data_IF_419451203780
#
_entry.id   IF_419451203780
#
_cell.length_a   1.000
_cell.length_b   1.000
_cell.length_c   1.000
_cell.angle_alpha   90.00
_cell.angle_beta   90.00
_cell.angle_gamma   90.00
#
_symmetry.space_group_name_H-M   'P 1'
#
loop_
_entity.id
_entity.type
_entity.pdbx_description
1 polymer ?
#
# COMPACT_ATOMS: atom_id res chain seq x y z
N UNK A 1 -1.30 -6.12 -15.12
CA UNK A 1 -1.45 -4.98 -14.82
C UNK A 1 0.03 -3.99 -14.73
N UNK A 2 0.21 -3.23 -15.88
CA UNK A 2 1.38 -2.10 -16.12
C UNK A 2 0.96 -1.00 -16.20
N UNK A 3 0.16 -0.50 -16.20
CA UNK A 3 0.11 1.36 -15.83
C UNK A 3 -1.08 1.62 -15.35
N UNK A 4 -1.28 3.02 -14.90
CA UNK A 4 -2.16 3.73 -13.75
C UNK A 4 -3.62 3.59 -14.13
N UNK A 5 -4.14 3.66 -15.65
CA UNK A 5 -5.31 3.11 -16.41
C UNK A 5 -5.88 1.64 -15.91
N UNK A 6 -4.87 0.70 -16.10
CA UNK A 6 -5.42 -0.98 -15.63
C UNK A 6 -5.67 -0.59 -14.27
N UNK A 7 -4.97 -0.05 -13.48
CA UNK A 7 -4.64 0.12 -11.92
C UNK A 7 -6.15 0.69 -11.52
N UNK A 8 -6.46 1.87 -12.51
CA UNK A 8 -7.78 2.31 -12.27
C UNK A 8 -9.21 1.54 -12.22
N UNK A 9 -9.03 1.07 -13.71
CA UNK A 9 -10.19 -0.47 -13.67
C UNK A 9 -10.28 -1.34 -13.04
N UNK A 10 -9.17 -1.82 -12.24
CA UNK A 10 -9.18 -2.75 -11.12
C UNK A 10 -9.74 -1.66 -9.36
N UNK A 11 -9.63 -1.03 -9.59
CA UNK A 11 -10.03 -0.28 -8.43
C UNK A 11 -11.40 0.21 -8.70
N UNK A 12 -11.99 0.21 -9.29
CA UNK A 12 -13.08 0.99 -10.21
C UNK A 12 -14.18 -0.17 -9.52
N UNK A 13 -15.05 -0.19 -8.59
CA UNK A 13 -16.03 -1.36 -7.92
C UNK A 13 -17.49 -1.21 -9.05
N UNK A 14 -17.98 -2.10 -9.23
CA UNK A 14 -19.43 -1.80 -9.75
C UNK A 14 -20.55 -2.05 -8.61
N UNK A 15 -21.29 -0.93 -8.68
CA UNK A 15 -22.31 -0.86 -7.85
C UNK A 15 -23.69 -2.27 -7.82
N UNK A 16 -23.69 -2.64 -7.01
CA UNK A 16 -25.02 -3.64 -6.55
C UNK A 16 -25.78 -2.97 -6.22
N UNK A 17 -25.87 -2.55 -5.10
CA UNK A 17 -27.24 -1.64 -4.47
C UNK A 17 -26.75 -0.60 -3.44
N UNK A 18 -27.64 -0.07 -3.04
CA UNK A 18 -27.05 0.91 -1.76
C UNK A 18 -26.00 0.54 -0.96
N UNK A 19 -24.82 1.15 -0.94
CA UNK A 19 -24.33 0.71 0.39
C UNK A 19 -23.02 -0.44 -0.05
N UNK A 20 -23.26 -1.30 -1.22
CA UNK A 20 -22.84 -3.01 -1.38
C UNK A 20 -22.48 -2.40 -2.79
N UNK A 21 -21.11 -3.25 -2.83
CA UNK A 21 -20.33 -2.82 -4.37
C UNK A 21 -19.93 -3.91 -4.57
N UNK A 22 -18.80 -4.47 -5.90
CA UNK A 22 -18.59 -5.91 -6.26
C UNK A 22 -17.02 -4.83 -6.39
N UNK A 23 -16.02 -6.16 -6.69
CA UNK A 23 -14.31 -5.56 -7.39
C UNK A 23 -14.13 -7.00 -7.95
N UNK A 24 -13.87 -6.90 -9.05
CA UNK A 24 -12.92 -8.02 -9.49
C UNK A 24 -11.09 -7.75 -8.76
N UNK A 25 -10.85 -9.23 -9.20
CA UNK A 25 -9.42 -9.61 -8.45
C UNK A 25 -8.15 -9.43 -9.75
N UNK A 26 -7.41 -8.94 -9.53
CA UNK A 26 -5.89 -9.13 -10.20
C UNK A 26 -5.25 -10.53 -9.95
N UNK A 27 -5.23 -11.15 -11.16
CA UNK A 27 -5.09 -12.76 -11.17
C UNK A 27 -3.09 -12.45 -11.26
N UNK A 28 -2.81 -12.37 -9.52
CA UNK A 28 -1.61 -12.64 -8.81
C UNK A 28 -1.11 -13.67 -9.00
N UNK A 29 0.08 -13.89 -9.70
CA UNK A 29 0.71 -15.60 -9.83
C UNK A 29 1.03 -16.32 -8.37
N UNK A 30 0.76 -15.29 -7.19
CA UNK A 30 0.97 -15.71 -6.07
C UNK A 30 -0.18 -16.48 -5.63
N UNK A 31 -1.27 -16.38 -5.87
CA UNK A 31 -2.99 -17.16 -6.21
C UNK A 31 -3.48 -16.49 -4.74
N UNK A 32 -3.03 -15.26 -4.35
CA UNK A 32 -3.59 -14.62 -2.90
C UNK A 32 -4.32 -13.66 -3.30
N UNK A 33 -5.30 -12.15 -2.97
CA UNK A 33 -5.55 -11.00 -3.05
C UNK A 33 -4.62 -10.32 -2.59
N UNK A 34 -3.97 -9.46 -2.97
CA UNK A 34 -3.12 -8.32 -2.98
C UNK A 34 -3.59 -7.67 -1.86
N UNK A 35 -2.97 -7.26 -0.37
CA UNK A 35 -3.67 -6.37 0.13
C UNK A 35 -3.99 -5.17 0.11
N UNK A 36 -3.01 -4.45 -0.66
CA UNK A 36 -3.14 -3.08 -1.03
C UNK A 36 -4.42 -2.74 -2.65
N UNK A 37 -4.52 -3.84 -2.62
CA UNK A 37 -5.48 -3.81 -3.63
C UNK A 37 -7.13 -4.03 -2.48
N UNK A 38 -7.50 -5.08 -1.66
CA UNK A 38 -8.56 -4.66 -0.62
C UNK A 38 -8.55 -3.17 -0.40
N UNK A 39 -7.55 -2.85 0.39
CA UNK A 39 -7.07 -1.21 0.89
C UNK A 39 -8.00 0.04 0.07
N UNK A 40 -7.12 -0.11 -1.05
CA UNK A 40 -7.91 0.81 -2.76
C UNK A 40 -9.15 0.49 -2.72
N UNK A 41 -9.80 -0.58 -3.08
CA UNK A 41 -11.39 -1.09 -3.17
C UNK A 41 -11.88 -0.93 -1.92
N UNK A 42 -11.90 -1.10 -0.99
CA UNK A 42 -12.52 -0.50 0.36
C UNK A 42 -12.67 1.29 0.26
N UNK A 43 -11.37 1.66 0.29
CA UNK A 43 -11.22 2.89 0.25
C UNK A 43 -12.44 3.66 -0.94
N UNK A 44 -12.88 3.17 -2.02
CA UNK A 44 -13.15 3.48 -3.23
C UNK A 44 -14.74 3.29 -2.63
N UNK A 45 -14.96 2.05 -2.39
CA UNK A 45 -16.54 1.71 -1.90
C UNK A 45 -17.16 3.20 -0.85
N UNK A 46 -16.21 3.03 0.39
CA UNK A 46 -16.30 4.38 1.18
C UNK A 46 -16.24 5.58 0.57
N UNK A 47 -15.64 5.84 -0.19
CA UNK A 47 -15.68 7.11 -1.23
C UNK A 47 -17.03 7.41 -1.76
N UNK A 48 -17.49 6.45 -2.19
CA UNK A 48 -19.01 6.09 -3.33
C UNK A 48 -20.06 6.58 -2.11
N UNK A 49 -19.85 6.91 -1.16
CA UNK A 49 -21.04 6.76 0.19
C UNK A 49 -20.35 8.25 0.78
N UNK A 50 -19.84 8.96 0.87
CA UNK A 50 -19.81 10.28 0.98
C UNK A 50 -19.77 11.31 0.23
N UNK A 51 -20.28 12.22 0.86
CA UNK A 51 -20.40 13.95 0.44
C UNK A 51 -19.49 14.00 -0.73
N UNK A 52 -19.30 14.98 -1.36
CA UNK A 52 -17.72 15.22 -2.34
C UNK A 52 -17.46 16.37 -1.75
N UNK A 53 -17.23 17.10 -0.48
CA UNK A 53 -16.69 17.97 -0.70
C UNK A 53 -15.69 17.22 0.84
N UNK A 54 -15.84 16.00 0.86
CA UNK A 54 -15.37 15.38 2.13
C UNK A 54 -13.90 14.58 1.54
N UNK A 55 -13.02 14.72 2.29
CA UNK A 55 -11.35 14.21 1.70
C UNK A 55 -11.16 13.29 2.68
N UNK A 56 -10.83 11.91 2.31
CA UNK A 56 -9.84 11.05 3.33
C UNK A 56 -9.03 11.73 4.34
N UNK A 57 -9.17 11.69 5.70
CA UNK A 57 -7.90 12.38 6.79
C UNK A 57 -7.29 10.96 7.03
N UNK A 58 -7.80 9.74 7.03
CA UNK A 58 -7.46 8.33 8.05
C UNK A 58 -8.39 7.10 7.88
N UNK A 59 -7.39 6.09 7.81
CA UNK A 59 -8.32 4.84 7.82
C UNK A 59 -7.60 3.90 8.54
N UNK A 60 -8.07 2.77 9.28
CA UNK A 60 -7.79 1.92 9.99
C UNK A 60 -8.28 0.45 9.46
N UNK A 61 -7.72 -0.74 9.08
CA UNK A 61 -8.27 -1.67 8.64
C UNK A 61 -7.34 -3.02 9.69
N UNK A 62 -7.96 -4.15 9.55
CA UNK A 62 -7.55 -5.68 9.83
C UNK A 62 -7.51 -6.56 8.73
N UNK A 63 -6.71 -7.33 8.40
CA UNK A 63 -6.88 -8.40 7.76
C UNK A 63 -7.18 -9.53 8.37
N UNK A 64 -8.32 -10.23 7.78
CA UNK A 64 -8.99 -11.03 8.69
C UNK A 64 -8.56 -12.40 8.33
N UNK A 65 -8.50 -12.75 6.90
CA UNK A 65 -8.82 -14.19 6.14
C UNK A 65 -8.21 -13.77 4.79
N UNK A 66 -7.65 -14.78 4.33
CA UNK A 66 -6.86 -14.60 2.96
C UNK A 66 -7.83 -14.37 2.41
N UNK A 67 -7.68 -13.80 1.21
CA UNK A 67 -8.65 -13.76 -0.04
C UNK A 67 -8.08 -14.23 -1.58
N UNK A 68 -9.42 -14.95 -1.53
CA UNK A 68 -9.37 -15.61 -3.10
C UNK A 68 -9.19 -14.91 -4.27
N UNK A 69 -8.35 -15.00 -5.37
CA UNK A 69 -8.43 -14.12 -6.42
C UNK A 69 -9.16 -14.66 -7.38
N UNK A 70 -9.95 -16.11 -7.25
CA UNK A 70 -11.13 -16.64 -8.01
C UNK A 70 -12.53 -16.33 -7.97
N UNK A 71 -12.57 -15.22 -6.74
CA UNK A 71 -13.67 -15.18 -6.18
C UNK A 71 -14.04 -13.65 -5.99
N UNK A 72 -14.81 -12.73 -6.68
CA UNK A 72 -15.18 -11.64 -6.84
C UNK A 72 -15.40 -10.96 -5.13
N UNK A 73 -14.89 -9.89 -4.87
CA UNK A 73 -15.17 -9.31 -3.36
C UNK A 73 -16.40 -8.27 -3.47
N UNK A 74 -17.46 -8.66 -2.45
CA UNK A 74 -18.08 -7.97 -2.06
C UNK A 74 -17.73 -6.79 -0.91
N UNK A 75 -17.89 -5.68 -1.03
CA UNK A 75 -17.86 -4.12 -0.29
C UNK A 75 -19.21 -3.55 0.17
N UNK A 76 -19.36 -4.11 1.17
CA UNK A 76 -20.22 -3.33 2.12
C UNK A 76 -20.31 -2.41 3.23
N UNK A 77 -20.57 -1.07 2.68
CA UNK A 77 -20.80 0.18 3.86
C UNK A 77 -21.44 0.01 4.45
N UNK A 78 -20.85 0.38 6.10
CA UNK A 78 -21.55 1.21 6.98
C UNK A 78 -21.53 2.71 7.55
N UNK A 79 -22.79 3.20 6.57
CA UNK A 79 -22.67 4.95 7.08
C UNK A 79 -22.75 5.29 8.78
N UNK A 80 -21.26 5.11 9.34
CA UNK A 80 -21.93 4.97 10.60
C UNK A 80 -21.80 6.58 11.28
N UNK A 81 -21.36 7.51 10.85
CA UNK A 81 -21.60 9.04 11.08
C UNK A 81 -21.79 9.45 9.58
N UNK A 82 -22.46 10.64 9.73
CA UNK A 82 -22.84 12.13 8.90
C UNK A 82 -22.36 13.42 9.75
N UNK A 83 -21.41 13.64 9.99
CA UNK A 83 -21.43 15.25 10.82
C UNK A 83 -21.17 16.21 10.04
N UNK A 84 -21.23 17.31 10.67
CA UNK A 84 -21.09 18.51 9.72
C UNK A 84 -19.86 19.06 9.59
N UNK A 85 -18.65 18.53 10.29
CA UNK A 85 -17.20 18.17 9.31
C UNK A 85 -16.58 16.96 9.23
N UNK A 86 -17.09 15.98 9.86
CA UNK A 86 -16.36 14.74 9.74
C UNK A 86 -17.27 13.79 9.42
N UNK A 87 -17.22 12.49 8.67
CA UNK A 87 -17.96 11.74 8.31
C UNK A 87 -17.45 10.62 8.57
N UNK A 88 -18.14 9.40 9.01
CA UNK A 88 -17.25 7.88 9.18
C UNK A 88 -17.79 6.85 8.58
N UNK A 89 -17.12 6.13 7.71
CA UNK A 89 -17.39 4.61 7.32
C UNK A 89 -16.64 3.73 7.32
N UNK A 90 -17.61 2.50 7.65
CA UNK A 90 -17.41 1.17 8.04
C UNK A 90 -17.34 0.64 6.52
N UNK A 91 -16.22 0.31 5.99
CA UNK A 91 -16.31 -1.10 5.00
C UNK A 91 -15.87 -2.39 5.32
N UNK A 92 -16.54 -3.70 5.14
CA UNK A 92 -16.15 -4.90 4.88
C UNK A 92 -16.02 -5.48 4.04
N UNK A 93 -15.17 -6.15 3.52
CA UNK A 93 -14.59 -6.45 2.06
C UNK A 93 -15.13 -8.33 2.34
N UNK A 94 -15.67 -9.00 1.61
CA UNK A 94 -16.29 -10.36 1.67
C UNK A 94 -16.35 -11.04 0.85
N UNK A 95 -15.80 -12.59 1.19
CA UNK A 95 -15.94 -13.28 0.52
C UNK A 95 -16.86 -14.70 0.67
N UNK A 96 -17.36 -15.66 0.21
CA UNK A 96 -18.26 -16.51 0.66
C UNK A 96 -18.81 -16.54 2.20
N UNK A 97 -19.71 -15.34 2.38
CA UNK A 97 -20.51 -14.64 3.39
C UNK A 97 -19.48 -14.46 4.25
N UNK A 98 -17.75 -14.41 4.39
CA UNK A 98 -17.19 -14.13 5.53
C UNK A 98 -16.54 -13.05 4.91
N UNK A 99 -16.05 -12.10 6.32
CA UNK A 99 -15.25 -10.65 5.74
C UNK A 99 -13.72 -10.88 6.12
N UNK A 100 -13.11 -10.52 5.11
CA UNK A 100 -11.32 -11.42 4.53
C UNK A 100 -10.94 -9.58 4.96
N UNK A 101 -11.56 -8.90 5.39
CA UNK A 101 -10.14 -7.82 5.42
C UNK A 101 -11.63 -6.48 6.19
N UNK A 102 -11.71 -5.70 7.14
CA UNK A 102 -12.59 -4.55 7.63
C UNK A 102 -12.07 -3.58 7.94
N UNK A 103 -12.54 -2.39 7.37
CA UNK A 103 -11.78 -0.71 7.78
C UNK A 103 -13.11 -0.02 8.28
N UNK A 104 -12.33 1.18 8.57
CA UNK A 104 -13.06 2.23 9.33
C UNK A 104 -12.26 3.05 8.57
N UNK A 105 -12.79 4.44 8.25
CA UNK A 105 -12.05 5.54 7.64
C UNK A 105 -13.32 6.88 8.00
N UNK A 106 -11.89 7.73 7.90
CA UNK A 106 -12.66 9.02 8.35
C UNK A 106 -12.38 10.18 7.27
N UNK A 107 -13.37 11.02 7.14
CA UNK A 107 -13.39 11.67 5.97
C UNK A 107 -13.45 13.30 6.36
N UNK A 108 -13.57 14.40 6.06
CA UNK A 108 -12.93 15.79 6.56
C UNK A 108 -13.34 16.91 5.57
N UNK A 109 -14.27 17.82 5.69
CA UNK A 109 -14.60 19.02 4.60
C UNK A 109 -13.29 19.88 5.22
N UNK A 110 -12.31 20.55 4.47
CA UNK A 110 -11.22 21.30 4.44
C UNK A 110 -11.58 22.28 5.69
N UNK A 111 -10.34 22.74 6.57
CA UNK A 111 -10.58 23.57 7.08
C UNK A 111 -9.16 24.34 6.92
N UNK A 112 -9.13 25.50 8.11
CA UNK A 112 -7.89 25.90 8.29
C UNK A 112 -7.21 25.48 9.85
N UNK A 113 -5.84 25.47 9.71
CA UNK A 113 -5.34 25.16 11.40
C UNK A 113 -3.82 25.25 11.41
N UNK A 114 -3.57 24.75 12.68
CA UNK A 114 -2.03 24.96 13.04
C UNK A 114 -1.69 23.98 11.58
N UNK A 115 0.29 23.93 10.89
CA UNK A 115 0.70 23.30 10.34
C UNK A 115 2.41 22.88 10.66
N UNK A 116 2.51 22.28 10.62
CA UNK A 116 3.95 21.60 11.19
C UNK A 116 4.24 20.42 10.27
N UNK A 117 5.32 19.52 10.14
CA UNK A 117 5.74 18.40 9.38
C UNK A 117 7.02 18.19 9.81
N UNK A 118 7.38 16.57 9.91
CA UNK A 118 8.95 16.62 9.84
C UNK A 118 9.32 16.90 8.56
N UNK A 119 10.89 16.90 9.10
CA UNK A 119 11.55 16.99 7.71
C UNK A 119 11.74 15.79 7.17
N UNK A 120 11.69 15.85 5.76
CA UNK A 120 12.04 14.43 4.58
C UNK A 120 13.77 14.49 4.90
N UNK A 121 13.59 12.76 4.93
CA UNK A 121 15.60 11.88 4.72
C UNK A 121 16.27 12.37 3.57
N UNK A 122 17.39 13.43 3.56
CA UNK A 122 18.05 13.74 2.20
C UNK A 122 18.70 12.36 2.08
N UNK A 123 17.83 12.34 0.76
CA UNK A 123 18.41 11.02 -0.68
C UNK A 123 18.54 11.51 -1.71
N UNK A 124 19.20 10.52 -2.61
CA UNK A 124 19.32 11.07 -3.95
C UNK A 124 17.98 11.45 -4.59
N UNK A 125 18.05 11.84 -5.34
CA UNK A 125 16.64 12.31 -5.96
C UNK A 125 16.45 11.33 -7.02
N UNK A 126 15.10 10.74 -7.92
CA UNK A 126 14.51 9.79 -8.53
C UNK A 126 15.34 9.65 -9.96
N UNK A 127 15.54 10.83 -10.40
CA UNK A 127 16.25 10.71 -11.64
C UNK A 127 18.23 10.29 -11.69
N UNK A 128 18.36 10.40 -10.31
CA UNK A 128 20.07 9.51 -10.58
C UNK A 128 19.80 7.89 -9.81
N UNK A 129 18.51 7.13 -9.88
CA UNK A 129 17.89 5.84 -9.75
C UNK A 129 17.51 5.32 -10.71
N UNK A 130 18.07 3.82 -10.24
CA UNK A 130 17.45 2.60 -11.34
C UNK A 130 16.76 1.91 -10.70
N UNK A 131 15.48 1.87 -11.75
CA UNK A 131 13.78 1.36 -11.28
C UNK A 131 14.64 -0.04 -11.04
N UNK A 132 13.70 -0.76 -9.78
CA UNK A 132 13.73 -2.11 -9.27
C UNK A 132 13.67 -3.41 -10.30
N UNK A 133 12.55 -3.14 -11.18
CA UNK A 133 12.48 -4.11 -12.62
C UNK A 133 13.85 -4.14 -13.16
N UNK A 134 14.25 -2.58 -13.43
CA UNK A 134 15.59 -3.05 -13.73
C UNK A 134 16.61 -3.56 -13.14
N UNK A 135 17.02 -3.31 -11.73
CA UNK A 135 17.71 -3.77 -11.12
C UNK A 135 17.49 -5.11 -11.01
N UNK A 136 16.01 -5.77 -10.97
CA UNK A 136 15.92 -7.58 -10.85
C UNK A 136 16.30 -8.01 -12.17
N UNK A 137 16.43 -7.44 -13.43
CA UNK A 137 16.59 -7.95 -14.81
C UNK A 137 18.34 -8.49 -14.96
N UNK A 138 19.07 -7.87 -13.77
CA UNK A 138 20.40 -8.00 -13.63
C UNK A 138 20.45 -9.53 -12.98
N UNK A 139 19.93 -10.03 -12.52
CA UNK A 139 19.35 -11.61 -11.65
C UNK A 139 18.99 -12.86 -12.90
N UNK A 140 18.57 -12.58 -13.39
CA UNK A 140 17.81 -13.21 -14.73
C UNK A 140 18.02 -14.55 -14.20
N UNK A 141 19.83 -14.96 -14.76
CA UNK A 141 20.48 -15.88 -15.02
C UNK A 141 21.06 -16.55 -13.40
N UNK A 142 21.09 -15.88 -12.52
CA UNK A 142 21.97 -15.85 -11.44
C UNK A 142 21.35 -15.77 -10.29
N UNK A 143 19.78 -15.27 -10.30
CA UNK A 143 18.85 -16.06 -9.61
C UNK A 143 17.80 -16.56 -9.84
N UNK A 144 17.09 -17.35 -10.63
CA UNK A 144 16.12 -17.08 -11.37
C UNK A 144 14.85 -17.29 -11.06
N UNK A 145 14.70 -17.64 -9.50
CA UNK A 145 13.57 -17.95 -8.59
C UNK A 145 13.28 -16.47 -7.87
N UNK A 146 14.24 -15.76 -7.63
CA UNK A 146 14.23 -14.23 -7.11
C UNK A 146 13.95 -13.36 -8.36
N UNK A 147 14.58 -13.68 -9.63
CA UNK A 147 13.55 -12.95 -10.74
C UNK A 147 12.56 -12.93 -10.89
N UNK A 148 12.32 -14.66 -11.10
CA UNK A 148 10.14 -15.32 -11.82
C UNK A 148 9.59 -14.47 -10.25
N UNK A 149 9.97 -14.38 -9.13
CA UNK A 149 9.12 -13.82 -8.18
C UNK A 149 8.83 -12.58 -8.09
N UNK A 150 9.80 -11.92 -8.57
CA UNK A 150 10.42 -9.91 -8.24
C UNK A 150 9.69 -9.48 -9.95
N UNK A 151 9.95 -9.70 -10.64
CA UNK A 151 10.32 -9.30 -12.11
C UNK A 151 8.61 -9.20 -12.84
N UNK A 152 8.46 -9.00 -11.68
CA UNK A 152 6.42 -9.23 -12.69
C UNK A 152 5.98 -7.72 -12.71
N UNK A 153 5.72 -6.92 -13.83
CA UNK A 153 4.84 -5.68 -14.10
C UNK A 153 3.82 -5.14 -13.55
N UNK A 154 4.17 -3.88 -12.74
CA UNK A 154 3.56 -3.44 -12.09
C UNK A 154 2.87 -1.92 -12.46
N UNK A 155 1.94 -1.21 -12.53
CA UNK A 155 1.26 -0.25 -12.16
C UNK A 155 2.10 0.94 -11.64
N UNK A 156 2.88 0.65 -11.12
CA UNK A 156 3.78 1.22 -10.54
C UNK A 156 5.30 1.12 -10.46
N UNK A 157 6.32 2.33 -10.87
CA UNK A 157 7.50 2.70 -11.27
C UNK A 157 8.17 2.90 -9.11
N UNK A 158 9.20 2.13 -8.86
CA UNK A 158 9.60 1.74 -7.64
C UNK A 158 11.33 2.23 -8.12
N UNK A 159 11.70 2.87 -7.40
CA UNK A 159 13.10 3.38 -7.35
C UNK A 159 13.83 3.10 -6.00
N UNK A 160 14.57 2.20 -5.62
CA UNK A 160 15.03 1.81 -4.20
C UNK A 160 16.68 2.39 -4.01
N UNK A 161 16.36 3.80 -2.86
CA UNK A 161 17.80 3.98 -2.15
C UNK A 161 18.88 3.21 -1.62
N UNK A 162 18.35 2.38 -1.56
CA UNK A 162 19.40 1.24 -0.75
C UNK A 162 19.27 -0.09 -1.08
N UNK A 163 19.96 -0.74 -2.07
CA UNK A 163 19.61 -1.72 -2.38
C UNK A 163 20.16 -3.43 -2.02
N UNK A 164 19.54 -3.81 -2.14
CA UNK A 164 19.74 -5.54 -1.53
C UNK A 164 20.42 -6.31 -3.08
N UNK A 165 21.24 -6.75 -2.27
CA UNK A 165 22.01 -8.12 -3.50
C UNK A 165 21.31 -9.80 -2.49
N UNK A 166 20.21 -10.09 -3.95
CA UNK A 166 19.90 -11.20 -3.30
C UNK A 166 20.47 -12.70 -2.97
N UNK A 167 21.80 -11.97 -4.21
CA UNK A 167 23.04 -13.22 -3.59
C UNK A 167 23.78 -13.31 -2.99
N UNK A 168 23.72 -12.63 -2.04
CA UNK A 168 24.41 -12.19 -0.86
C UNK A 168 24.05 -11.23 0.11
N UNK A 169 22.86 -11.88 0.86
CA UNK A 169 22.15 -11.02 1.82
C UNK A 169 22.92 -10.62 3.11
N UNK A 170 22.68 -9.49 3.29
CA UNK A 170 23.54 -8.87 4.39
C UNK A 170 22.77 -8.40 5.47
N UNK A 171 22.50 -8.86 6.48
CA UNK A 171 21.94 -7.56 7.45
C UNK A 171 21.90 -5.82 7.39
N UNK A 172 21.04 -5.72 6.79
CA UNK A 172 20.63 -3.71 6.83
C UNK A 172 20.08 -3.35 8.35
N UNK A 173 20.10 -1.99 8.14
CA UNK A 173 18.96 -1.05 9.19
C UNK A 173 17.59 -1.54 8.84
N UNK A 174 17.32 -1.89 9.78
CA UNK A 174 15.67 -1.60 10.08
C UNK A 174 14.72 -0.52 9.14
N UNK A 175 15.67 -0.26 8.32
CA UNK A 175 15.00 1.26 7.19
C UNK A 175 15.59 1.19 5.95
N UNK A 176 14.47 1.85 5.31
CA UNK A 176 14.80 2.19 3.65
C UNK A 176 13.59 3.17 2.98
N UNK A 177 14.72 3.67 1.69
CA UNK A 177 13.45 4.69 1.33
C UNK A 177 13.83 4.38 -0.35
N UNK A 178 12.21 4.10 -0.90
CA UNK A 178 11.98 3.60 -2.04
C UNK A 178 11.15 5.18 -2.66
N UNK A 179 11.31 5.58 -3.72
CA UNK A 179 10.70 6.48 -4.37
C UNK A 179 9.64 6.08 -5.68
N UNK A 180 8.38 6.15 -5.52
CA UNK A 180 7.40 5.91 -6.09
C UNK A 180 6.79 6.51 -7.20
N UNK A 181 6.15 6.17 -7.98
CA UNK A 181 5.49 6.93 -8.99
C UNK A 181 4.42 5.85 -9.92
N UNK A 182 3.14 6.27 -9.80
CA UNK A 182 2.24 5.66 -11.11
C UNK A 182 2.68 5.64 -12.22
N UNK A 183 2.84 4.70 -13.22
CA UNK A 183 2.96 4.49 -14.36
C UNK A 183 2.24 5.47 -14.98
N UNK A 184 1.69 6.02 -15.42
CA UNK A 184 1.18 7.00 -16.74
C UNK A 184 0.19 8.35 -15.44
N UNK A 185 -0.58 9.11 -16.98
CA UNK A 185 -1.25 9.97 -16.43
C UNK A 185 -2.10 10.05 -15.80
N UNK A 186 -2.80 10.49 -14.47
CA UNK A 186 -3.70 10.26 -13.95
C UNK A 186 -4.65 12.45 -13.71
N UNK A 187 -6.03 11.87 -14.12
CA UNK A 187 -6.64 13.30 -13.50
C UNK A 187 -6.52 13.82 -12.33
N UNK A 188 -6.80 14.83 -12.37
CA UNK A 188 -6.67 16.03 -11.40
C UNK A 188 -7.71 15.46 -10.11
N UNK A 189 -7.61 14.37 -9.40
CA UNK A 189 -8.85 13.81 -8.50
C UNK A 189 -8.01 13.48 -7.22
N UNK A 190 -7.86 14.01 -6.18
CA UNK A 190 -7.70 13.59 -5.05
C UNK A 190 -8.01 12.67 -4.58
N UNK A 191 -8.92 12.16 -4.49
CA UNK A 191 -9.51 10.95 -4.23
C UNK A 191 -8.87 9.71 -4.84
N UNK A 192 -9.02 10.18 -6.15
CA UNK A 192 -8.30 8.84 -6.87
C UNK A 192 -6.69 8.44 -6.48
N UNK A 193 -5.73 9.83 -6.44
CA UNK A 193 -4.67 9.44 -5.83
C UNK A 193 -4.17 8.98 -4.25
N UNK A 194 -5.63 9.13 -3.20
CA UNK A 194 -5.86 8.59 -2.47
C UNK A 194 -5.75 7.27 -2.58
N UNK A 195 -6.71 6.99 -3.30
CA UNK A 195 -6.98 5.17 -3.30
C UNK A 195 -5.51 4.98 -3.91
N UNK A 196 -5.25 5.46 -5.03
CA UNK A 196 -3.76 4.63 -5.47
C UNK A 196 -2.84 4.79 -4.18
N UNK A 197 -2.90 5.67 -3.59
CA UNK A 197 -1.54 5.55 -2.66
C UNK A 197 -1.90 4.43 -1.73
N UNK A 198 -2.72 4.28 -1.22
CA UNK A 198 -3.45 3.36 -0.28
C UNK A 198 -2.65 2.08 -0.98
N UNK A 199 -3.12 1.60 -2.06
CA UNK A 199 -2.72 0.15 -3.11
C UNK A 199 -1.16 0.38 -2.72
N UNK A 200 -0.64 1.25 -3.01
CA UNK A 200 0.61 1.45 -2.93
C UNK A 200 1.70 1.18 -1.88
N UNK A 201 1.11 1.73 -0.97
CA UNK A 201 1.80 1.47 0.61
C UNK A 201 1.36 -0.24 1.25
N UNK A 202 1.12 -0.42 0.79
CA UNK A 202 1.34 -1.94 0.94
C UNK A 202 2.76 -2.41 0.76
N UNK A 203 3.21 -2.36 -0.50
CA UNK A 203 4.40 -2.66 -0.97
C UNK A 203 5.28 -1.69 0.09
N UNK A 204 6.49 -2.45 -0.11
CA UNK A 204 7.91 -2.94 0.91
C UNK A 204 7.86 -2.57 2.32
N UNK A 205 6.19 -2.34 2.48
CA UNK A 205 5.86 -2.16 4.37
C UNK A 205 6.53 -2.96 5.11
N UNK A 206 5.98 -4.04 5.54
CA UNK A 206 6.03 -5.17 6.15
C UNK A 206 8.02 -6.12 6.08
N UNK A 207 7.93 -5.87 4.47
CA UNK A 207 9.40 -6.25 3.96
C UNK A 207 10.59 -5.97 4.87
N UNK A 208 10.29 -4.33 5.53
CA UNK A 208 11.56 -3.73 5.92
C UNK A 208 11.64 -4.27 7.23
N UNK A 209 10.62 -4.96 8.09
CA UNK A 209 11.13 -5.39 9.43
C UNK A 209 12.03 -6.65 9.13
N UNK A 210 12.31 -7.27 8.18
CA UNK A 210 13.28 -8.41 7.59
C UNK A 210 14.68 -7.89 7.66
N UNK A 211 14.80 -6.70 7.19
CA UNK A 211 15.97 -5.88 6.63
C UNK A 211 17.42 -6.53 7.75
N UNK A 212 17.12 -6.38 9.09
CA UNK A 212 18.03 -6.96 10.15
C UNK A 212 18.47 -8.25 10.03
N UNK A 213 17.77 -8.91 9.72
CA UNK A 213 17.56 -10.24 9.80
C UNK A 213 17.90 -11.06 8.42
N UNK A 214 18.38 -10.71 7.51
CA UNK A 214 18.47 -10.92 6.30
C UNK A 214 19.71 -12.10 5.77
N UNK A 215 21.07 -11.76 6.74
CA UNK A 215 21.85 -13.02 6.83
C UNK A 215 21.47 -13.98 7.74
N UNK A 216 20.72 -14.20 8.16
CA UNK A 216 20.29 -15.27 9.08
C UNK A 216 18.83 -15.96 8.14
N UNK A 217 18.07 -15.82 7.80
CA UNK A 217 16.77 -16.35 7.10
C UNK A 217 16.41 -15.82 5.63
N UNK A 218 16.66 -16.85 4.63
CA UNK A 218 16.41 -16.55 3.42
C UNK A 218 14.61 -16.10 3.09
N UNK A 219 14.73 -15.01 2.56
CA UNK A 219 13.38 -14.35 2.29
C UNK A 219 12.23 -15.96 1.81
N UNK A 220 12.58 -16.46 1.17
CA UNK A 220 12.02 -17.63 0.60
C UNK A 220 11.46 -19.05 1.47
N UNK A 221 12.28 -18.49 2.69
CA UNK A 221 11.84 -19.54 4.22
C UNK A 221 10.64 -18.67 4.79
N UNK A 222 10.50 -17.57 4.80
CA UNK A 222 9.74 -16.72 5.12
C UNK A 222 8.32 -16.71 4.83
N UNK A 223 7.49 -17.03 6.03
CA UNK A 223 6.11 -17.20 5.94
C UNK A 223 5.49 -15.30 6.26
N UNK A 224 5.12 -14.62 5.07
CA UNK A 224 4.65 -13.17 5.76
C UNK A 224 3.04 -13.03 5.66
N UNK A 225 2.22 -12.44 6.46
CA UNK A 225 0.95 -11.94 6.04
C UNK A 225 0.92 -10.66 6.96
N UNK A 226 -0.07 -9.59 6.52
CA UNK A 226 -0.17 -8.57 7.42
C UNK A 226 -1.36 -8.55 7.82
N UNK A 227 -1.78 -8.12 9.56
CA UNK A 227 -2.62 -8.46 9.81
C UNK A 227 -3.48 -7.06 10.19
N UNK A 228 -2.84 -5.86 9.91
CA UNK A 228 -3.32 -4.42 10.33
C UNK A 228 -2.52 -3.56 9.52
N UNK A 229 -2.94 -2.47 8.70
CA UNK A 229 -2.79 -1.10 7.91
C UNK A 229 -3.75 -0.02 8.98
N UNK A 230 -2.94 1.23 9.03
CA UNK A 230 -3.28 2.42 8.96
C UNK A 230 -2.58 3.64 8.81
N UNK A 231 -3.55 4.41 8.05
CA UNK A 231 -2.69 5.59 7.06
C UNK A 231 -3.54 7.05 7.31
N UNK A 232 -2.86 8.00 7.00
CA UNK A 232 -3.16 9.06 7.59
C UNK A 232 -2.72 10.03 7.00
N UNK A 233 -3.97 10.64 5.90
CA UNK A 233 -3.08 11.82 4.63
C UNK A 233 -3.58 13.53 5.36
N UNK A 234 -2.00 14.30 4.58
CA UNK A 234 -2.22 14.93 5.58
C UNK A 234 -2.30 16.48 4.51
N UNK A 235 -1.43 16.25 3.25
CA UNK A 235 -1.84 17.73 2.31
C UNK A 235 -2.03 16.91 0.97
N UNK A 236 -2.49 17.43 -0.15
CA UNK A 236 -3.18 17.12 -1.28
C UNK A 236 -1.80 17.07 -2.28
N UNK A 237 -1.82 15.63 -2.89
CA UNK A 237 -0.79 15.41 -3.73
C UNK A 237 -1.02 14.40 -5.01
N UNK A 238 -0.13 13.81 -6.09
CA UNK A 238 -0.53 13.64 -6.75
C UNK A 238 0.60 12.13 -6.64
N UNK A 239 0.04 10.74 -7.29
CA UNK A 239 0.98 9.51 -7.31
C UNK A 239 1.52 9.63 -8.73
N UNK A 240 0.85 10.24 -9.67
CA UNK A 240 1.85 10.26 -10.64
C UNK A 240 3.16 11.24 -11.18
N UNK A 241 3.00 11.93 -9.77
CA UNK A 241 4.52 12.32 -9.54
C UNK A 241 4.96 11.50 -8.32
N UNK A 242 6.82 11.68 -8.60
CA UNK A 242 7.40 11.03 -7.42
C UNK A 242 6.88 11.58 -5.82
N UNK A 243 7.03 10.71 -5.15
CA UNK A 243 6.68 10.37 -3.93
C UNK A 243 7.83 9.26 -3.29
N UNK A 244 8.53 10.23 -2.16
CA UNK A 244 9.56 9.40 -1.81
C UNK A 244 8.63 8.41 -0.49
N UNK A 245 8.77 7.30 -0.59
CA UNK A 245 8.64 6.62 0.39
C UNK A 245 9.50 5.94 1.29
N UNK A 246 9.53 7.14 2.64
CA UNK A 246 10.49 6.69 3.88
C UNK A 246 10.27 5.44 4.95
N UNK A 247 10.58 4.25 4.89
CA UNK A 247 10.08 3.56 5.60
C UNK A 247 10.97 3.07 7.41
N UNK A 248 10.50 2.86 8.10
CA UNK A 248 11.11 2.08 9.45
C UNK A 248 10.63 0.95 9.81
N UNK A 249 11.50 0.19 10.56
CA UNK A 249 10.75 -0.95 11.55
C UNK A 249 11.33 -0.74 12.90
N UNK A 250 10.64 -0.09 14.12
CA UNK A 250 11.00 -0.01 15.13
C UNK A 250 11.05 -1.58 16.07
N UNK A 251 10.72 -2.25 15.66
CA UNK A 251 10.51 -3.65 16.59
C UNK A 251 10.25 -4.41 15.27
N UNK A 252 10.42 -5.96 15.39
CA UNK A 252 10.27 -7.14 15.43
C UNK A 252 10.25 -8.47 16.68
N UNK A 253 9.08 -8.56 17.15
CA UNK A 253 9.00 -9.49 18.09
C UNK A 253 7.65 -10.69 18.05
N UNK A 254 7.73 -11.29 18.95
CA UNK A 254 6.84 -12.66 19.08
C UNK A 254 6.47 -13.03 17.44
N UNK A 255 7.30 -13.36 16.32
CA UNK A 255 6.89 -13.50 15.17
C UNK A 255 5.94 -12.44 14.49
N UNK A 256 6.21 -11.38 15.13
CA UNK A 256 5.39 -10.50 14.28
C UNK A 256 6.54 -9.24 13.89
N UNK A 257 6.42 -8.30 12.82
CA UNK A 257 6.97 -6.99 12.42
C UNK A 257 6.51 -5.76 12.54
N UNK A 258 6.63 -4.94 13.12
CA UNK A 258 5.79 -3.53 13.25
C UNK A 258 6.56 -2.63 12.20
N UNK A 259 5.91 -1.84 11.59
CA UNK A 259 6.53 -1.19 10.51
C UNK A 259 6.11 0.04 10.10
N UNK A 260 6.41 1.27 10.04
CA UNK A 260 6.14 2.53 9.80
C UNK A 260 6.59 3.36 8.18
N UNK A 261 5.95 4.25 7.98
CA UNK A 261 6.17 5.00 6.83
C UNK A 261 6.00 6.38 6.71
N UNK A 262 6.34 6.98 6.17
CA UNK A 262 6.03 8.42 5.48
C UNK A 262 6.22 8.57 4.46
N UNK A 263 5.30 9.32 3.51
CA UNK A 263 5.16 9.32 2.16
C UNK A 263 5.64 11.22 1.92
N UNK A 264 6.80 11.65 1.10
CA UNK A 264 6.90 13.14 0.76
C UNK A 264 7.16 13.39 -0.53
N UNK A 265 6.51 14.54 -1.39
CA UNK A 265 6.85 14.82 -2.62
C UNK A 265 8.39 15.03 -2.83
N UNK A 266 8.76 15.54 -3.77
CA UNK A 266 10.06 16.09 -4.10
C UNK A 266 10.67 16.80 -3.50
N UNK A 267 9.32 17.98 -3.28
CA UNK A 267 9.56 19.46 -2.46
C UNK A 267 9.81 19.07 -0.92
N UNK A 268 9.86 17.96 -0.69
CA UNK A 268 9.67 17.45 0.76
C UNK A 268 8.31 18.01 1.78
N UNK A 269 7.20 17.76 0.86
CA UNK A 269 5.58 17.80 1.64
C UNK A 269 5.39 16.82 2.06
N UNK A 270 5.42 16.46 3.71
CA UNK A 270 4.56 15.24 3.83
C UNK A 270 2.82 14.97 3.40
N UNK A 271 3.22 14.27 3.03
CA UNK A 271 1.75 13.80 2.30
C UNK A 271 1.01 12.97 2.86
N UNK A 272 1.55 11.89 3.48
CA UNK A 272 0.84 10.71 4.13
C UNK A 272 1.83 10.25 5.26
N UNK A 273 1.47 9.68 6.01
CA UNK A 273 1.77 8.30 6.96
C UNK A 273 1.03 7.17 7.00
N UNK A 274 2.02 6.00 7.22
CA UNK A 274 1.70 4.61 7.47
C UNK A 274 2.07 3.96 8.73
N UNK A 275 1.25 2.92 8.82
CA UNK A 275 1.83 2.18 9.95
C UNK A 275 0.88 0.41 9.59
N UNK A 276 1.91 -0.51 10.12
CA UNK A 276 1.95 -2.01 9.72
C UNK A 276 2.47 -2.76 10.58
N UNK A 277 1.37 -3.81 11.31
CA UNK A 277 1.71 -4.75 11.70
C UNK A 277 1.72 -6.42 10.65
N UNK A 278 2.69 -6.98 10.80
CA UNK A 278 2.24 -8.33 9.74
C UNK A 278 2.91 -9.48 10.98
N UNK A 279 2.51 -10.64 10.67
CA UNK A 279 3.37 -12.14 10.63
C UNK A 279 4.72 -12.38 10.10
N UNK A 280 5.68 -12.55 11.02
CA UNK A 280 6.94 -12.91 10.13
C UNK A 280 7.49 -14.18 10.56
N UNK A 281 7.22 -15.44 10.21
CA UNK A 281 7.09 -16.80 10.55
C UNK A 281 8.70 -17.32 9.51
N UNK A 282 9.45 -18.50 10.24
CA UNK A 282 10.33 -19.06 9.57
C UNK A 282 9.33 -20.36 8.97
N UNK A 283 9.50 -20.52 7.81
CA UNK A 283 8.65 -22.00 7.24
C UNK A 283 9.42 -22.79 8.10
N UNK A 284 8.55 -23.83 8.85
CA UNK A 284 9.21 -25.51 9.82
C UNK A 284 9.43 -26.35 8.00
#
# INVERSE_FOLDING_TARGET
MKTAEELVQLLSLEKIEQNIFRGENYQAPWKRVFGGQVLAQSLYAAYKTVPEDRILHSMHGYFILTGDISIPILYEVDRIRDGGSFTTRRVNAIQNGKAIFSMISSFQSSQEGFKHQITMPNVPPPDTLVSDLVLIEAFKDKAPDFYKNFSHPRPLEFRPVERINPLKPQKQQPFRHVWIKANGDLPNNLPLHQIILAYASDYNLLGTATLPHLDTVSPNDLFMASLDHAMWFHEDFRIDQWLLYALDSPSASNSRGFTRGNFFTEEGKLVASVVQEGLIRVKK
#
